data_IF_505749672616
#
_entry.id   IF_505749672616
#
_cell.length_a   1.000
_cell.length_b   1.000
_cell.length_c   1.000
_cell.angle_alpha   90.00
_cell.angle_beta   90.00
_cell.angle_gamma   90.00
#
_symmetry.space_group_name_H-M   'P 1'
#
loop_
_entity.id
_entity.type
_entity.pdbx_description
1 polymer ?
#
# COMPACT_ATOMS: atom_id res chain seq x y z
N UNK A 1 25.32 -0.97 7.93
CA UNK A 1 24.01 -1.59 8.22
C UNK A 1 23.82 -2.41 7.15
N UNK A 2 23.45 -3.76 7.11
CA UNK A 2 22.57 -4.50 5.87
C UNK A 2 21.51 -4.16 5.59
N UNK A 3 21.35 -4.47 3.86
CA UNK A 3 20.29 -3.76 3.14
C UNK A 3 18.81 -3.98 3.61
N UNK A 4 18.49 -5.28 4.25
CA UNK A 4 17.20 -5.70 5.17
C UNK A 4 17.15 -4.55 6.30
N UNK A 5 18.32 -4.35 7.08
CA UNK A 5 17.91 -3.87 8.55
C UNK A 5 18.19 -2.18 8.14
N UNK A 6 18.81 -2.17 6.94
CA UNK A 6 18.28 -0.35 6.57
C UNK A 6 16.93 -0.25 6.14
N UNK A 7 16.52 -0.62 5.18
CA UNK A 7 15.08 -0.74 3.92
C UNK A 7 13.96 -0.73 5.36
N UNK A 8 14.14 -1.87 6.16
CA UNK A 8 12.76 -1.96 7.31
C UNK A 8 13.29 -0.89 8.62
N UNK A 9 14.33 -0.59 9.06
CA UNK A 9 14.66 0.60 9.70
C UNK A 9 13.73 2.30 9.27
N UNK A 10 14.03 2.40 7.96
CA UNK A 10 13.54 3.36 7.38
C UNK A 10 12.22 3.55 7.09
N UNK A 11 11.50 2.10 6.54
CA UNK A 11 10.20 1.85 6.87
C UNK A 11 9.18 2.14 8.14
N UNK A 12 10.13 2.17 9.08
CA UNK A 12 9.67 2.22 10.41
C UNK A 12 9.76 3.66 10.94
N UNK A 13 11.01 4.32 11.28
CA UNK A 13 11.37 5.26 11.17
C UNK A 13 11.09 6.39 10.48
N UNK A 14 11.11 6.05 9.33
CA UNK A 14 10.93 7.09 8.34
C UNK A 14 12.69 8.54 8.05
N UNK A 15 12.29 9.53 7.78
CA UNK A 15 13.18 10.34 7.98
C UNK A 15 13.21 11.68 8.40
N UNK A 16 13.84 12.04 9.01
CA UNK A 16 13.65 13.68 9.87
C UNK A 16 13.99 14.66 8.80
N UNK A 17 13.60 15.69 8.48
CA UNK A 17 13.38 16.56 7.11
C UNK A 17 13.72 17.99 8.01
N UNK A 18 14.35 18.03 9.39
CA UNK A 18 14.15 19.78 9.35
C UNK A 18 14.59 20.34 8.36
N UNK A 19 15.01 20.68 7.55
CA UNK A 19 15.79 21.05 6.09
C UNK A 19 14.93 21.51 5.35
N UNK A 20 13.68 20.72 4.87
CA UNK A 20 12.68 21.29 4.17
C UNK A 20 13.04 20.75 2.81
N UNK A 21 13.70 19.68 2.49
CA UNK A 21 14.21 19.13 1.53
C UNK A 21 13.32 17.67 1.47
N UNK A 22 12.30 17.40 2.09
CA UNK A 22 11.52 16.52 1.56
C UNK A 22 10.48 16.78 1.30
N UNK A 23 9.40 16.36 0.28
CA UNK A 23 8.35 16.54 -0.64
C UNK A 23 7.24 16.26 -0.22
N UNK A 24 6.39 16.78 0.52
CA UNK A 24 4.98 16.76 1.07
C UNK A 24 4.35 15.29 0.06
N UNK A 25 4.25 14.51 0.96
CA UNK A 25 3.34 12.75 0.86
C UNK A 25 2.04 13.58 0.95
N UNK A 26 0.96 12.70 0.53
CA UNK A 26 -0.54 12.85 0.72
C UNK A 26 -0.33 12.10 2.65
N UNK A 27 -0.89 13.29 3.40
CA UNK A 27 -0.88 12.64 4.59
C UNK A 27 -2.27 11.84 5.02
N UNK A 28 -2.68 11.27 5.14
CA UNK A 28 -4.05 10.20 4.96
C UNK A 28 -4.20 9.38 3.73
N UNK A 29 -5.52 8.64 3.87
CA UNK A 29 -6.08 8.20 2.49
C UNK A 29 -5.50 6.77 2.07
N UNK A 30 -5.81 6.39 1.23
CA UNK A 30 -5.46 5.01 0.75
C UNK A 30 -3.61 5.42 0.16
N UNK A 31 -3.04 4.60 0.24
CA UNK A 31 -1.84 4.75 0.38
C UNK A 31 -0.66 5.27 1.30
N UNK A 32 0.43 4.76 1.92
CA UNK A 32 1.29 4.96 3.40
C UNK A 32 1.72 6.86 3.17
N UNK A 33 1.17 7.68 3.24
CA UNK A 33 2.10 8.96 3.50
C UNK A 33 3.36 8.82 3.43
N UNK A 34 4.12 9.75 2.76
CA UNK A 34 5.48 9.78 2.86
C UNK A 34 6.44 9.74 1.44
N UNK A 35 7.84 10.01 1.60
CA UNK A 35 8.34 10.43 0.10
C UNK A 35 8.69 8.81 -0.13
N UNK A 36 9.35 9.07 -1.53
CA UNK A 36 9.77 7.52 -2.29
C UNK A 36 11.19 8.07 -2.37
N UNK A 37 11.83 7.08 -1.92
CA UNK A 37 13.47 7.37 -2.41
C UNK A 37 13.93 6.16 -2.40
N UNK A 38 15.21 6.20 -3.54
CA UNK A 38 16.35 5.67 -3.68
C UNK A 38 16.84 5.66 -2.83
N UNK A 39 17.97 3.95 -2.16
CA UNK A 39 18.66 4.03 -1.71
C UNK A 39 19.86 2.89 -2.15
N UNK A 40 20.85 2.90 -2.51
CA UNK A 40 21.64 1.36 -2.38
C UNK A 40 20.89 0.45 -3.89
N UNK A 41 19.77 1.42 -4.54
CA UNK A 41 19.53 0.26 -5.41
C UNK A 41 17.45 -0.21 -5.14
N UNK A 42 17.51 0.10 -3.41
CA UNK A 42 16.19 -0.24 -3.44
C UNK A 42 15.19 1.09 -3.24
N UNK A 43 14.00 0.56 -3.76
CA UNK A 43 12.91 1.78 -3.36
C UNK A 43 12.10 1.66 -2.34
N UNK A 44 12.01 2.40 -1.57
CA UNK A 44 11.68 2.81 -0.09
C UNK A 44 10.42 3.43 -0.50
N UNK A 45 9.46 3.83 0.47
CA UNK A 45 8.83 4.91 0.90
C UNK A 45 8.75 5.09 1.92
N UNK A 46 9.25 6.17 2.52
CA UNK A 46 9.65 6.41 4.06
C UNK A 46 8.80 7.59 4.46
N UNK A 47 8.32 7.35 5.46
CA UNK A 47 7.59 7.83 6.50
C UNK A 47 8.52 9.48 6.93
N UNK A 48 7.66 11.06 6.19
CA UNK A 48 8.56 11.79 6.77
C UNK A 48 7.51 13.39 7.24
N UNK A 49 6.63 12.65 8.53
CA UNK A 49 5.44 13.52 9.05
C UNK A 49 5.88 13.23 10.47
N UNK A 50 5.62 14.22 10.96
CA UNK A 50 5.63 14.36 12.62
C UNK A 50 4.14 13.11 13.62
N UNK A 51 3.79 12.55 14.02
CA UNK A 51 5.09 12.51 15.15
C UNK A 51 6.14 11.68 14.65
N UNK A 52 6.10 10.76 13.64
CA UNK A 52 6.52 9.51 13.21
C UNK A 52 8.25 9.35 13.04
N UNK A 53 8.81 10.75 12.72
CA UNK A 53 9.83 11.27 12.50
C UNK A 53 10.66 11.63 13.54
N UNK A 54 10.19 11.99 14.48
CA UNK A 54 10.74 13.25 15.20
C UNK A 54 11.85 12.31 15.71
N UNK A 55 11.73 11.28 16.65
CA UNK A 55 12.77 10.79 17.04
C UNK A 55 13.91 9.64 15.70
N UNK A 56 13.47 9.51 14.54
CA UNK A 56 14.42 9.02 13.17
C UNK A 56 16.06 9.47 13.39
N UNK A 57 16.50 8.32 13.36
CA UNK A 57 18.13 8.69 13.34
C UNK A 57 18.33 8.80 12.20
N UNK A 58 17.28 8.80 11.00
CA UNK A 58 17.99 9.08 9.97
C UNK A 58 17.73 10.64 9.51
N UNK A 59 18.76 11.83 9.01
CA UNK A 59 18.56 13.08 8.66
C UNK A 59 18.81 12.86 6.78
N UNK A 60 18.08 14.03 6.65
CA UNK A 60 19.09 14.21 4.92
C UNK A 60 20.26 15.18 5.19
N UNK A 61 21.29 15.27 3.93
CA UNK A 61 22.21 16.37 4.07
C UNK A 61 22.38 16.55 2.80
N UNK A 62 22.55 17.82 2.23
CA UNK A 62 22.73 17.61 0.62
C UNK A 62 24.03 18.16 0.36
N UNK A 63 25.30 17.45 -0.22
CA UNK A 63 26.29 17.46 -0.27
C UNK A 63 26.63 16.78 -1.71
N UNK A 64 27.05 17.59 -2.97
CA UNK A 64 26.53 17.29 -4.17
C UNK A 64 25.81 16.39 -5.11
N UNK A 65 24.95 15.82 -4.02
CA UNK A 65 23.29 15.53 -3.77
C UNK A 65 23.24 15.22 -2.49
N UNK A 66 22.09 14.55 -2.46
CA UNK A 66 21.17 13.96 -1.18
C UNK A 66 22.29 12.65 -0.78
N UNK A 67 22.47 12.85 0.62
CA UNK A 67 22.91 12.24 1.10
C UNK A 67 22.37 11.49 2.55
N UNK A 68 21.66 10.39 3.00
CA UNK A 68 20.87 10.01 3.90
C UNK A 68 22.22 9.20 4.98
N UNK A 69 21.90 9.96 6.08
CA UNK A 69 23.01 10.11 7.61
C UNK A 69 22.28 9.09 8.71
N UNK A 70 23.28 8.31 8.89
CA UNK A 70 22.79 7.87 10.24
C UNK A 70 24.08 7.52 11.22
N UNK A 71 24.31 7.78 12.18
CA UNK A 71 25.18 7.82 13.08
C UNK A 71 26.06 7.48 12.76
N UNK A 72 26.85 8.13 11.50
CA UNK A 72 28.20 8.16 11.27
C UNK A 72 28.06 7.43 9.65
N UNK A 73 27.40 6.46 9.29
CA UNK A 73 27.17 6.25 8.21
C UNK A 73 26.55 6.89 7.31
N UNK A 74 26.85 7.12 5.86
CA UNK A 74 26.50 7.71 4.71
C UNK A 74 26.44 7.40 3.43
N UNK A 75 24.67 6.99 2.96
CA UNK A 75 24.09 6.58 1.58
C UNK A 75 23.76 7.85 1.09
N UNK A 76 23.99 7.40 -0.48
CA UNK A 76 23.48 8.05 -1.71
C UNK A 76 21.98 8.27 -1.70
N UNK A 77 21.14 8.69 -1.65
CA UNK A 77 19.88 8.85 -1.54
C UNK A 77 19.42 9.75 -3.19
N UNK A 78 18.51 9.07 -3.94
CA UNK A 78 17.39 10.01 -5.06
C UNK A 78 16.33 10.15 -4.60
N UNK A 79 15.40 10.97 -4.66
CA UNK A 79 14.16 11.52 -4.47
C UNK A 79 13.43 10.63 -6.04
N UNK A 80 12.32 10.14 -5.97
CA UNK A 80 11.28 10.04 -6.72
C UNK A 80 11.09 11.40 -8.05
N UNK A 81 10.98 11.33 -8.95
CA UNK A 81 10.72 12.86 -9.64
C UNK A 81 9.74 12.83 -9.24
N UNK A 82 8.63 14.50 -8.88
CA UNK A 82 7.81 14.65 -9.13
C UNK A 82 7.33 14.73 -10.42
N UNK A 83 5.87 14.08 -10.70
CA UNK A 83 5.34 14.21 -11.66
C UNK A 83 5.03 15.27 -12.37
N UNK A 84 4.57 15.50 -13.81
CA UNK A 84 4.60 16.53 -14.23
C UNK A 84 2.78 16.26 -14.51
N UNK A 85 2.04 15.54 -14.72
CA UNK A 85 0.84 15.28 -14.33
C UNK A 85 0.09 16.41 -13.31
N UNK A 86 0.79 16.43 -12.14
CA UNK A 86 0.82 17.03 -10.97
C UNK A 86 0.03 18.42 -11.20
N UNK A 87 0.71 18.95 -12.29
CA UNK A 87 -0.09 20.14 -12.43
C UNK A 87 -0.66 20.60 -13.96
N UNK A 88 -1.54 19.31 -13.86
CA UNK A 88 -2.49 19.30 -15.04
C UNK A 88 -3.13 19.33 -14.12
N UNK A 89 -5.07 19.58 -15.14
CA UNK A 89 -6.42 18.82 -14.53
C UNK A 89 -7.03 18.04 -15.71
N UNK A 90 -7.78 18.15 -15.07
CA UNK A 90 -9.01 16.71 -16.42
C UNK A 90 -9.74 17.75 -16.45
N UNK A 91 -10.40 17.40 -17.97
CA UNK A 91 -11.68 18.08 -18.47
C UNK A 91 -12.59 18.70 -17.80
N UNK A 92 -12.97 18.25 -16.42
CA UNK A 92 -13.78 19.21 -15.37
C UNK A 92 -13.38 19.97 -14.50
N UNK A 93 -11.68 20.03 -15.01
CA UNK A 93 -11.60 21.31 -14.27
C UNK A 93 -10.75 20.29 -12.29
N UNK A 94 -10.66 19.55 -12.43
CA UNK A 94 -10.20 18.59 -11.18
C UNK A 94 -9.10 18.63 -11.48
N UNK A 95 -7.83 19.36 -10.36
CA UNK A 95 -6.49 18.78 -10.36
C UNK A 95 -5.95 17.07 -10.28
N UNK A 96 -5.48 16.68 -11.42
CA UNK A 96 -5.13 15.72 -11.73
C UNK A 96 -4.58 14.81 -10.20
N UNK A 97 -3.49 15.98 -9.55
CA UNK A 97 -2.93 14.85 -8.41
C UNK A 97 -4.21 15.01 -7.52
N UNK A 98 -5.30 15.24 -7.28
CA UNK A 98 -6.33 14.96 -6.50
C UNK A 98 -7.42 13.75 -7.05
N UNK A 99 -6.80 13.08 -7.94
CA UNK A 99 -7.21 11.91 -8.98
C UNK A 99 -6.57 10.91 -8.28
N UNK A 100 -5.33 10.89 -8.69
CA UNK A 100 -4.31 9.64 -8.52
C UNK A 100 -2.98 10.77 -8.10
N UNK A 101 -2.10 9.25 -7.61
CA UNK A 101 -0.86 9.82 -7.55
C UNK A 101 0.45 9.01 -7.64
N UNK A 102 1.33 8.89 -8.49
CA UNK A 102 2.49 7.78 -8.39
C UNK A 102 3.27 7.44 -7.06
N UNK A 103 2.88 6.10 -6.94
CA UNK A 103 3.70 5.51 -6.22
C UNK A 103 4.94 4.49 -6.57
N UNK A 104 5.51 4.58 -5.56
CA UNK A 104 7.30 4.03 -6.32
C UNK A 104 7.11 4.45 -7.05
N UNK A 105 8.06 4.04 -8.18
CA UNK A 105 8.61 4.36 -9.40
C UNK A 105 7.51 4.72 -10.69
N UNK A 106 6.56 3.74 -10.78
CA UNK A 106 5.93 3.35 -11.86
C UNK A 106 4.60 3.14 -11.61
N UNK A 107 3.76 3.04 -10.71
CA UNK A 107 2.27 2.87 -9.92
C UNK A 107 2.04 3.90 -10.15
N UNK A 108 0.71 3.80 -11.18
CA UNK A 108 -0.52 5.23 -10.36
C UNK A 108 -1.39 4.82 -9.56
N UNK A 109 -1.82 5.33 -8.53
CA UNK A 109 -2.52 4.98 -7.08
C UNK A 109 -3.74 5.52 -7.15
N UNK A 110 -5.29 5.47 -6.84
CA UNK A 110 -5.51 5.67 -6.53
C UNK A 110 -7.21 5.22 -5.61
N UNK A 111 -8.06 5.89 -5.13
CA UNK A 111 -8.86 5.39 -4.04
C UNK A 111 -10.30 6.17 -4.63
N UNK A 112 -11.52 5.54 -5.35
CA UNK A 112 -12.35 5.94 -6.12
C UNK A 112 -13.34 6.43 -4.83
N UNK A 113 -13.99 6.24 -3.69
CA UNK A 113 -14.19 6.50 -3.30
C UNK A 113 -13.91 6.51 -1.36
N UNK A 114 -13.43 8.35 -1.16
CA UNK A 114 -12.85 8.59 0.08
C UNK A 114 -13.19 8.24 1.31
N UNK A 115 -14.81 8.05 1.26
CA UNK A 115 -15.16 7.28 2.80
C UNK A 115 -15.33 6.15 2.72
N UNK A 116 -15.60 5.95 4.51
CA UNK A 116 -15.89 4.37 4.34
C UNK A 116 -17.19 4.17 5.31
N UNK A 117 -18.56 3.76 5.30
CA UNK A 117 -19.63 3.14 6.19
C UNK A 117 -18.97 2.89 7.45
N UNK A 118 -17.93 2.17 7.41
CA UNK A 118 -17.83 1.30 8.85
C UNK A 118 -17.36 2.51 9.92
N UNK A 119 -16.53 3.68 9.36
CA UNK A 119 -15.96 4.80 10.01
C UNK A 119 -17.45 5.20 11.04
N UNK A 120 -18.49 5.77 9.66
CA UNK A 120 -19.77 6.32 10.70
C UNK A 120 -20.42 5.58 11.18
N UNK A 121 -20.13 4.08 11.04
CA UNK A 121 -20.79 2.75 12.15
C UNK A 121 -19.91 3.01 13.59
N UNK A 122 -18.83 3.66 13.40
CA UNK A 122 -17.73 3.45 14.71
C UNK A 122 -17.08 2.58 14.91
N UNK A 123 -17.40 1.85 13.25
CA UNK A 123 -15.91 0.21 13.45
C UNK A 123 -15.40 0.38 12.47
N UNK A 124 -14.86 1.66 11.93
CA UNK A 124 -13.89 1.73 11.54
C UNK A 124 -12.39 1.21 11.95
N UNK A 125 -11.68 1.04 10.86
CA UNK A 125 -10.18 0.53 11.01
C UNK A 125 -9.31 1.49 11.71
N UNK A 126 -8.29 0.94 12.95
CA UNK A 126 -7.92 2.51 14.14
C UNK A 126 -6.64 3.07 13.24
N UNK A 127 -6.12 2.28 12.53
CA UNK A 127 -5.03 2.77 11.77
C UNK A 127 -5.57 3.44 10.35
N UNK A 128 -6.70 3.77 10.01
CA UNK A 128 -6.83 4.14 8.38
C UNK A 128 -7.24 5.81 8.60
N UNK A 129 -7.02 6.35 7.91
CA UNK A 129 -7.44 8.08 8.22
C UNK A 129 -7.81 8.22 6.35
N UNK A 130 -8.58 7.11 5.77
CA UNK A 130 -9.07 8.02 4.54
C UNK A 130 -9.84 8.86 4.28
N UNK A 131 -10.35 9.60 5.31
CA UNK A 131 -11.25 10.68 5.24
C UNK A 131 -10.24 12.42 5.54
N UNK A 132 -9.06 11.84 5.98
CA UNK A 132 -8.42 12.85 7.03
C UNK A 132 -8.08 13.92 5.02
N UNK A 133 -7.46 13.02 4.25
CA UNK A 133 -6.89 14.16 2.83
C UNK A 133 -8.27 14.61 1.73
N UNK A 134 -9.73 13.61 2.31
CA UNK A 134 -10.82 14.67 2.04
C UNK A 134 -10.89 15.92 2.54
N UNK A 135 -10.82 15.58 4.01
CA UNK A 135 -11.20 16.95 5.16
C UNK A 135 -10.36 18.47 4.38
N UNK A 136 -8.99 17.70 4.27
CA UNK A 136 -7.96 18.77 4.28
C UNK A 136 -7.81 19.40 2.28
N UNK A 137 -8.89 18.38 1.75
CA UNK A 137 -8.65 18.78 0.32
C UNK A 137 -7.85 18.05 -0.23
N UNK A 138 -6.87 17.42 -0.06
CA UNK A 138 -5.93 16.95 -1.22
C UNK A 138 -6.70 15.61 -1.82
N UNK A 139 -7.83 15.36 -1.96
CA UNK A 139 -8.55 14.14 -2.89
C UNK A 139 -10.06 14.53 -3.08
N UNK A 140 -10.56 14.26 -3.88
CA UNK A 140 -12.06 14.36 -4.06
C UNK A 140 -12.65 13.01 -3.42
N UNK A 141 -14.03 13.12 -3.11
CA UNK A 141 -14.99 12.28 -2.82
C UNK A 141 -15.32 10.87 -3.51
N UNK A 142 -15.53 11.48 -4.82
CA UNK A 142 -15.13 10.10 -6.15
C UNK A 142 -14.97 10.59 -7.13
N UNK A 143 -14.29 9.80 -7.85
CA UNK A 143 -13.32 9.59 -8.86
C UNK A 143 -14.63 8.57 -9.83
N UNK A 144 -14.77 9.81 -11.19
CA UNK A 144 -15.16 9.48 -12.35
C UNK A 144 -14.45 8.56 -13.29
N UNK A 145 -14.67 7.56 -14.01
CA UNK A 145 -13.95 6.71 -15.28
C UNK A 145 -13.58 7.56 -16.17
N UNK A 146 -13.98 9.02 -16.75
CA UNK A 146 -13.33 9.54 -17.10
C UNK A 146 -12.14 10.35 -16.58
N UNK A 147 -11.63 10.56 -15.40
CA UNK A 147 -11.23 11.60 -14.54
C UNK A 147 -9.90 10.94 -14.40
N UNK A 148 -9.96 9.31 -14.39
CA UNK A 148 -9.01 7.92 -14.01
C UNK A 148 -8.18 8.11 -15.58
N UNK A 149 -9.57 7.34 -16.98
CA UNK A 149 -8.77 7.61 -18.08
C UNK A 149 -8.06 9.04 -18.43
N UNK A 150 -8.55 10.12 -17.85
CA UNK A 150 -7.33 10.92 -18.44
C UNK A 150 -6.22 11.36 -17.80
N UNK A 151 -6.10 11.06 -16.24
CA UNK A 151 -4.75 10.89 -15.47
C UNK A 151 -4.30 10.27 -15.83
N UNK A 152 -4.19 8.87 -15.95
CA UNK A 152 -3.48 7.61 -16.59
C UNK A 152 -2.91 7.77 -17.93
N UNK A 153 -3.57 7.97 -19.06
CA UNK A 153 -2.86 8.58 -20.39
C UNK A 153 -2.00 9.44 -19.96
N UNK A 154 -2.35 10.21 -19.12
CA UNK A 154 -0.95 11.74 -19.06
C UNK A 154 -0.02 11.46 -18.06
N UNK A 155 0.24 9.93 -16.86
CA UNK A 155 0.72 9.42 -15.94
C UNK A 155 1.52 8.65 -17.02
N UNK A 156 0.68 7.63 -18.11
CA UNK A 156 1.85 6.66 -19.11
C UNK A 156 2.71 7.32 -20.19
N UNK A 157 2.40 8.83 -20.12
CA UNK A 157 3.63 9.19 -20.81
C UNK A 157 4.79 9.57 -20.02
N UNK A 158 4.88 9.53 -18.52
CA UNK A 158 5.79 9.98 -18.20
C UNK A 158 6.29 8.59 -17.23
N UNK A 159 5.73 7.64 -17.71
CA UNK A 159 6.40 6.09 -17.60
C UNK A 159 5.79 5.73 -16.63
N UNK A 160 4.20 5.14 -16.05
CA UNK A 160 3.20 4.55 -15.29
C UNK A 160 2.98 3.27 -16.18
N UNK A 161 3.50 2.28 -15.75
CA UNK A 161 2.89 0.71 -16.00
C UNK A 161 2.32 0.31 -15.96
N UNK A 162 1.68 0.28 -14.17
CA UNK A 162 0.49 -0.30 -14.17
C UNK A 162 -0.37 0.58 -12.74
N UNK A 163 -1.61 0.01 -12.59
CA UNK A 163 -2.45 0.81 -11.82
C UNK A 163 -2.68 0.39 -10.80
N UNK A 164 -2.88 0.85 -9.19
CA UNK A 164 -3.84 0.15 -8.11
C UNK A 164 -4.60 1.21 -7.80
N UNK A 165 -5.84 0.21 -7.81
CA UNK A 165 -7.27 1.11 -7.40
C UNK A 165 -7.45 0.79 -5.85
N UNK A 166 -8.03 1.16 -5.47
CA UNK A 166 -8.51 1.26 -3.67
C UNK A 166 -9.90 1.76 -3.57
N UNK A 167 -10.88 1.39 -2.83
CA UNK A 167 -11.85 2.13 -2.64
C UNK A 167 -12.02 1.96 -0.95
N UNK A 168 -12.58 3.11 -0.06
CA UNK A 168 -12.93 3.22 0.78
C UNK A 168 -14.76 2.35 0.66
N UNK A 169 -14.98 1.57 2.17
CA UNK A 169 -16.67 0.81 1.63
C UNK A 169 -17.48 1.53 1.82
N UNK A 170 -18.15 1.86 0.40
CA UNK A 170 -19.76 2.87 -0.17
C UNK A 170 -20.63 2.93 1.04
N UNK A 171 -20.80 1.19 0.94
CA UNK A 171 -21.96 0.59 1.86
C UNK A 171 -21.74 -0.91 1.52
N UNK A 172 -22.99 -1.40 2.55
CA UNK A 172 -22.84 -2.71 2.80
C UNK A 172 -22.94 -3.75 1.97
N UNK A 173 -23.47 -3.50 1.01
CA UNK A 173 -24.06 -4.54 -0.16
C UNK A 173 -23.29 -4.75 -0.66
N UNK A 174 -22.70 -4.40 -1.49
CA UNK A 174 -21.66 -4.70 -2.65
C UNK A 174 -19.84 -3.90 -2.20
N UNK A 175 -19.78 -3.44 -1.12
CA UNK A 175 -18.53 -3.39 -0.78
C UNK A 175 -17.80 -1.89 -1.71
N UNK A 176 -18.64 -1.52 -2.57
CA UNK A 176 -17.91 -0.68 -3.56
C UNK A 176 -17.66 -1.67 -4.99
N UNK A 177 -18.10 -2.79 -4.81
CA UNK A 177 -17.94 -4.06 -6.15
C UNK A 177 -18.00 -2.84 -7.77
N UNK A 178 -19.28 -2.41 -7.84
CA UNK A 178 -19.61 -1.59 -8.76
C UNK A 178 -19.20 -0.92 -9.42
N UNK A 179 -18.83 0.00 -8.36
CA UNK A 179 -17.78 1.54 -9.16
C UNK A 179 -16.50 0.65 -9.50
N UNK A 180 -15.94 -0.40 -8.60
CA UNK A 180 -14.24 -0.83 -8.94
C UNK A 180 -14.55 -1.38 -10.56
N UNK A 181 -15.93 -1.79 -10.93
CA UNK A 181 -16.06 -2.58 -12.21
C UNK A 181 -16.29 -2.02 -12.82
N UNK A 182 -17.11 -0.56 -12.72
CA UNK A 182 -16.85 0.61 -13.80
C UNK A 182 -15.82 1.32 -14.61
N UNK A 183 -15.22 1.69 -13.22
CA UNK A 183 -13.66 1.89 -13.45
C UNK A 183 -13.12 0.92 -14.10
N UNK A 184 -12.91 -0.51 -13.97
CA UNK A 184 -11.86 -0.98 -14.73
C UNK A 184 -12.07 -1.31 -15.50
N UNK A 185 -13.67 -1.84 -16.46
CA UNK A 185 -14.01 -1.41 -17.67
C UNK A 185 -13.76 -0.60 -18.97
N UNK A 186 -13.71 0.54 -17.77
CA UNK A 186 -13.56 2.25 -18.72
C UNK A 186 -12.00 1.83 -19.09
N UNK A 187 -11.19 1.75 -17.78
CA UNK A 187 -9.30 1.86 -18.34
C UNK A 187 -9.08 0.86 -19.31
N UNK A 188 -9.41 -0.49 -19.15
CA UNK A 188 -9.08 -1.35 -20.18
C UNK A 188 -10.07 -1.20 -21.62
N UNK A 189 -10.96 -0.20 -21.45
CA UNK A 189 -11.24 -0.06 -23.21
C UNK A 189 -10.20 1.01 -23.76
N UNK A 190 -9.60 1.96 -23.00
CA UNK A 190 -8.91 2.56 -23.62
C UNK A 190 -7.28 2.78 -23.29
N UNK A 191 -6.84 1.83 -22.35
CA UNK A 191 -5.56 1.53 -21.51
C UNK A 191 -5.21 0.44 -21.63
N UNK A 192 -4.08 0.08 -22.71
CA UNK A 192 -3.21 -1.55 -22.19
C UNK A 192 -2.68 -1.58 -20.95
N UNK A 193 -2.73 -1.18 -20.17
CA UNK A 193 -2.18 -1.77 -18.65
C UNK A 193 -2.80 -2.82 -17.35
N UNK A 194 -1.74 -3.44 -16.81
CA UNK A 194 -2.09 -4.06 -15.58
C UNK A 194 -2.78 -3.36 -14.40
N UNK A 195 -4.15 -3.81 -14.13
CA UNK A 195 -4.58 -3.12 -12.86
C UNK A 195 -4.83 -3.96 -12.07
N UNK A 196 -4.24 -3.27 -10.12
CA UNK A 196 -4.61 -4.02 -9.53
C UNK A 196 -5.60 -3.41 -8.20
N UNK A 197 -6.50 -4.43 -8.25
CA UNK A 197 -7.67 -4.03 -7.72
C UNK A 197 -8.13 -4.29 -5.37
N UNK A 198 -8.11 -3.24 -5.17
CA UNK A 198 -8.44 -3.69 -3.61
C UNK A 198 -9.22 -3.23 -2.72
N UNK A 199 -9.85 -4.56 -2.34
CA UNK A 199 -11.40 -4.38 -1.31
C UNK A 199 -11.49 -5.06 -0.46
N UNK A 200 -12.56 -5.08 0.27
CA UNK A 200 -12.91 -5.55 1.67
C UNK A 200 -13.13 -6.89 0.85
N UNK A 201 -13.19 -8.41 1.92
CA UNK A 201 -13.66 -9.89 1.35
C UNK A 201 -15.15 -9.61 0.49
N UNK A 202 -15.23 -10.31 -0.43
CA UNK A 202 -16.28 -10.33 -1.52
C UNK A 202 -16.86 -11.77 -1.74
N UNK A 203 -17.74 -11.94 -2.00
CA UNK A 203 -18.56 -13.06 -2.69
C UNK A 203 -17.96 -13.27 -3.86
N UNK A 204 -17.96 -14.77 -3.95
CA UNK A 204 -17.28 -15.05 -5.49
C UNK A 204 -17.84 -14.53 -6.28
N UNK A 205 -19.34 -14.16 -6.70
CA UNK A 205 -19.71 -13.44 -7.84
C UNK A 205 -19.13 -12.12 -7.81
N UNK A 206 -18.56 -11.70 -6.65
CA UNK A 206 -18.30 -10.12 -7.16
C UNK A 206 -16.88 -10.02 -7.59
N UNK A 207 -16.29 -11.52 -6.52
CA UNK A 207 -14.97 -11.21 -7.79
C UNK A 207 -14.59 -12.04 -8.85
N UNK A 208 -15.72 -12.51 -9.43
CA UNK A 208 -15.73 -13.13 -10.84
C UNK A 208 -16.17 -11.36 -11.22
N UNK A 209 -17.31 -10.42 -10.97
CA UNK A 209 -17.38 -9.22 -11.83
C UNK A 209 -15.81 -9.08 -11.91
N UNK A 210 -15.11 -8.73 -11.21
CA UNK A 210 -13.71 -7.81 -10.78
C UNK A 210 -13.11 -8.57 -11.65
N UNK A 211 -12.83 -10.30 -12.33
CA UNK A 211 -12.19 -10.67 -12.94
C UNK A 211 -12.69 -10.40 -14.10
N UNK A 212 -14.01 -10.75 -14.46
CA UNK A 212 -14.50 -10.08 -16.22
C UNK A 212 -14.20 -9.17 -16.31
N UNK A 213 -14.38 -7.91 -15.37
CA UNK A 213 -13.68 -6.60 -15.76
C UNK A 213 -12.63 -6.12 -16.51
N UNK A 214 -11.22 -7.18 -16.13
CA UNK A 214 -10.17 -7.02 -16.60
C UNK A 214 -9.20 -6.70 -15.86
N UNK A 215 -9.26 -6.64 -14.31
CA UNK A 215 -8.50 -6.72 -13.19
C UNK A 215 -7.90 -7.80 -13.19
N UNK A 216 -6.47 -7.62 -13.40
CA UNK A 216 -4.89 -8.45 -13.63
C UNK A 216 -4.82 -9.02 -12.01
N UNK A 217 -5.37 -8.23 -10.57
CA UNK A 217 -4.32 -8.45 -9.45
C UNK A 217 -5.53 -8.20 -8.91
N UNK A 218 -5.55 -8.69 -7.40
CA UNK A 218 -6.58 -8.12 -6.18
C UNK A 218 -5.84 -8.10 -5.06
N UNK A 219 -6.11 -7.28 -4.32
CA UNK A 219 -5.55 -7.88 -2.87
C UNK A 219 -7.09 -7.54 -1.68
N UNK A 220 -7.07 -8.53 -1.06
CA UNK A 220 -8.15 -8.49 0.10
C UNK A 220 -7.37 -8.66 1.24
N UNK A 221 -7.40 -7.44 2.00
CA UNK A 221 -6.77 -7.61 3.10
C UNK A 221 -6.89 -7.86 4.66
N UNK A 222 -6.16 -9.48 5.20
CA UNK A 222 -6.83 -9.83 6.32
C UNK A 222 -6.12 -8.29 7.87
N UNK A 223 -5.19 -7.78 7.45
CA UNK A 223 -5.12 -6.63 8.64
C UNK A 223 -3.42 -7.14 9.50
N UNK A 224 -4.07 -8.65 10.02
CA UNK A 224 -3.72 -9.28 11.06
C UNK A 224 -4.28 -10.30 11.18
N UNK A 225 -3.31 -11.29 11.55
CA UNK A 225 -3.90 -12.70 11.54
C UNK A 225 -3.99 -13.19 12.97
N UNK A 226 -4.03 -12.06 14.25
CA UNK A 226 -3.94 -12.50 15.92
C UNK A 226 -5.72 -11.82 15.54
N UNK A 227 -7.06 -12.18 15.86
CA UNK A 227 -8.06 -12.07 15.88
C UNK A 227 -8.49 -11.41 16.92
N UNK A 228 -7.64 -11.42 18.32
CA UNK A 228 -7.86 -10.64 19.64
C UNK A 228 -7.36 -9.30 18.78
N UNK A 229 -5.80 -9.28 18.23
CA UNK A 229 -6.21 -7.48 17.75
C UNK A 229 -7.05 -7.21 16.86
N UNK A 230 -7.35 -7.77 15.62
CA UNK A 230 -8.28 -7.38 14.89
C UNK A 230 -9.56 -7.13 15.22
N UNK A 231 -10.16 -7.89 16.26
CA UNK A 231 -11.66 -7.02 16.87
C UNK A 231 -11.08 -5.66 17.89
N UNK A 232 -10.02 -5.50 18.17
CA UNK A 232 -10.17 -4.68 18.51
C UNK A 232 -10.06 -3.33 17.73
N UNK A 233 -9.35 -3.74 16.39
CA UNK A 233 -8.39 -2.40 15.60
C UNK A 233 -9.35 -2.52 14.45
N UNK A 234 -9.90 -2.96 13.93
CA UNK A 234 -10.75 -3.63 13.06
C UNK A 234 -11.91 -3.94 12.95
N UNK A 235 -12.54 -3.43 14.55
CA UNK A 235 -13.68 -4.30 14.47
C UNK A 235 -14.89 -4.24 12.96
N UNK A 236 -15.10 -3.31 11.75
CA UNK A 236 -15.91 -3.90 11.10
C UNK A 236 -15.07 -5.21 10.20
N UNK A 237 -14.09 -5.41 10.40
CA UNK A 237 -13.41 -6.48 9.21
C UNK A 237 -14.05 -7.74 10.19
N UNK A 238 -14.48 -7.96 11.39
CA UNK A 238 -14.55 -9.18 12.35
C UNK A 238 -15.76 -9.75 11.49
N UNK A 239 -15.38 -11.37 11.70
CA UNK A 239 -16.77 -11.97 10.96
C UNK A 239 -16.70 -12.33 9.37
N UNK A 240 -15.38 -11.90 8.26
CA UNK A 240 -15.51 -12.01 7.16
C UNK A 240 -14.59 -13.32 7.32
N UNK A 241 -15.08 -14.20 6.20
CA UNK A 241 -14.27 -15.63 5.89
C UNK A 241 -12.95 -15.11 5.40
N UNK A 242 -12.26 -14.96 5.11
CA UNK A 242 -10.88 -14.20 4.65
C UNK A 242 -10.40 -15.75 3.71
N UNK A 243 -10.38 -16.43 4.31
CA UNK A 243 -9.95 -18.09 3.55
C UNK A 243 -10.34 -18.36 2.30
N UNK A 244 -11.77 -18.46 2.82
CA UNK A 244 -12.97 -18.95 1.15
C UNK A 244 -12.76 -17.53 0.09
N UNK A 245 -12.71 -16.54 0.96
CA UNK A 245 -12.59 -15.15 -0.21
C UNK A 245 -11.43 -15.38 -1.02
N UNK A 246 -10.15 -15.58 -0.16
CA UNK A 246 -8.50 -15.52 -0.67
C UNK A 246 -8.59 -16.82 -2.01
N UNK A 247 -9.15 -18.06 -1.46
CA UNK A 247 -9.25 -18.89 -2.04
C UNK A 247 -9.93 -18.82 -3.56
N UNK A 248 -10.79 -18.37 -3.17
CA UNK A 248 -11.99 -18.09 -4.48
C UNK A 248 -11.45 -16.63 -5.64
N UNK A 249 -10.30 -16.15 -4.55
CA UNK A 249 -9.58 -15.08 -5.65
C UNK A 249 -8.23 -15.56 -6.29
N UNK A 250 -7.46 -16.88 -5.78
CA UNK A 250 -6.39 -17.25 -6.19
C UNK A 250 -7.20 -18.54 -7.68
N UNK A 251 -8.53 -18.88 -7.25
CA UNK A 251 -9.30 -19.39 -8.30
C UNK A 251 -9.47 -19.09 -9.72
N UNK A 252 -9.44 -17.54 -9.71
CA UNK A 252 -9.80 -16.90 -10.65
C UNK A 252 -8.70 -15.84 -11.13
N UNK A 253 -7.94 -14.99 -10.46
CA UNK A 253 -6.63 -14.52 -10.46
C UNK A 253 -4.83 -15.33 -10.68
N UNK A 254 -5.62 -16.49 -10.38
CA UNK A 254 -4.05 -17.40 -9.96
C UNK A 254 -3.17 -17.19 -9.16
N UNK A 255 -1.66 -18.14 -8.77
CA UNK A 255 -0.99 -17.67 -7.77
C UNK A 255 -0.21 -16.46 -8.05
N UNK A 256 0.25 -15.73 -7.37
CA UNK A 256 1.35 -14.76 -7.08
C UNK A 256 0.57 -13.51 -7.63
N UNK A 257 -0.87 -13.30 -8.10
CA UNK A 257 -1.35 -12.26 -8.67
C UNK A 257 -2.31 -11.71 -7.68
N UNK A 258 -2.60 -13.13 -6.22
CA UNK A 258 -3.26 -12.36 -5.03
C UNK A 258 -2.87 -11.98 -4.01
N UNK A 259 -2.85 -11.05 -3.31
CA UNK A 259 -2.14 -10.23 -2.04
C UNK A 259 -3.00 -9.86 -1.09
N UNK A 260 -2.53 -9.71 0.04
CA UNK A 260 -3.13 -9.60 1.16
C UNK A 260 -2.37 -8.52 2.26
N UNK A 261 -2.64 -7.42 2.33
CA UNK A 261 -1.74 -6.50 3.10
C UNK A 261 -1.96 -7.24 4.89
N UNK A 262 -0.71 -7.12 5.51
CA UNK A 262 -0.12 -7.82 6.77
C UNK A 262 0.65 -6.21 7.65
N UNK A 263 -0.05 -5.90 8.60
CA UNK A 263 0.61 -4.93 9.54
C UNK A 263 1.16 -5.50 10.40
N UNK A 264 2.69 -5.20 10.50
CA UNK A 264 3.45 -5.35 11.44
C UNK A 264 3.34 -4.70 12.75
N UNK A 265 3.07 -5.08 14.14
CA UNK A 265 3.59 -3.43 14.78
C UNK A 265 2.15 -3.29 15.51
N UNK A 266 0.97 -4.10 15.79
CA UNK A 266 -0.15 -3.83 15.99
C UNK A 266 -0.69 -4.35 17.32
N UNK A 267 0.64 -5.57 18.33
CA UNK A 267 0.19 -6.39 19.43
C UNK A 267 0.07 -7.44 18.93
N UNK A 268 0.36 -8.09 17.59
CA UNK A 268 -0.44 -9.61 17.44
C UNK A 268 1.00 -10.36 17.92
N UNK A 269 0.87 -11.36 18.29
CA UNK A 269 1.67 -12.41 18.50
C UNK A 269 2.28 -13.16 17.53
N UNK A 270 3.99 -12.86 17.65
CA UNK A 270 5.16 -13.64 16.61
C UNK A 270 4.21 -14.93 15.56
N UNK A 271 4.04 -16.04 17.17
CA UNK A 271 3.61 -17.42 16.37
C UNK A 271 2.35 -17.23 15.20
N UNK A 272 1.53 -16.21 15.75
CA UNK A 272 -0.06 -16.44 14.81
C UNK A 272 0.08 -15.22 13.46
N UNK A 273 1.63 -14.60 13.37
CA UNK A 273 2.05 -13.86 11.89
C UNK A 273 2.58 -14.90 10.88
N UNK A 274 3.21 -16.02 11.88
CA UNK A 274 4.49 -17.07 11.14
C UNK A 274 2.89 -18.09 10.70
N UNK A 275 2.22 -18.56 11.44
CA UNK A 275 1.41 -19.16 11.12
C UNK A 275 0.60 -19.24 9.44
N UNK A 276 0.38 -17.70 9.91
CA UNK A 276 -0.71 -16.75 8.93
C UNK A 276 0.17 -16.65 7.64
N UNK A 277 1.37 -16.48 7.80
CA UNK A 277 2.03 -16.19 6.64
C UNK A 277 2.22 -18.17 5.62
N UNK A 278 2.19 -18.99 6.59
CA UNK A 278 2.49 -20.20 6.03
C UNK A 278 0.85 -20.63 5.44
N UNK A 279 -0.25 -20.52 6.39
CA UNK A 279 -1.39 -20.94 5.43
C UNK A 279 -1.67 -19.84 4.21
N UNK A 280 -1.45 -18.20 4.49
CA UNK A 280 -1.75 -17.64 2.90
C UNK A 280 -1.22 -17.79 2.15
N UNK A 281 0.53 -18.37 2.13
CA UNK A 281 1.29 -18.72 1.21
C UNK A 281 1.12 -19.94 0.52
N UNK A 282 0.24 -20.98 1.35
CA UNK A 282 -0.28 -22.08 0.89
C UNK A 282 -1.48 -22.08 -0.16
N UNK A 283 -2.13 -20.68 0.08
CA UNK A 283 -3.32 -20.75 -0.69
C UNK A 283 -2.65 -20.51 -2.28
N UNK A 284 -1.16 -19.80 -2.35
CA UNK A 284 -0.96 -19.21 -3.43
C UNK A 284 -1.19 -17.63 -3.13
N UNK A 285 -1.61 -16.95 -2.13
CA UNK A 285 -1.50 -15.87 -1.76
C UNK A 285 -0.03 -14.99 -1.15
N UNK A 286 0.45 -13.99 -1.70
CA UNK A 286 1.15 -13.35 -1.26
C UNK A 286 0.62 -12.13 -0.09
N UNK A 287 1.63 -12.51 1.19
CA UNK A 287 0.96 -11.93 2.29
C UNK A 287 2.06 -10.30 2.39
N UNK A 288 1.45 -9.35 1.97
CA UNK A 288 2.59 -7.83 1.23
C UNK A 288 2.53 -7.20 3.27
N UNK A 289 3.90 -7.92 3.56
CA UNK A 289 3.96 -7.21 5.03
C UNK A 289 4.47 -5.37 5.10
N UNK A 290 3.70 -5.00 5.67
CA UNK A 290 4.31 -3.57 5.97
C UNK A 290 3.99 -3.04 7.50
N UNK A 291 5.20 -2.28 7.73
CA UNK A 291 4.85 -2.02 9.09
C UNK A 291 3.81 -0.73 9.70
N UNK A 292 3.26 -1.02 10.73
CA UNK A 292 2.60 -0.12 10.98
C UNK A 292 3.14 1.30 10.78
N UNK A 293 1.69 2.43 10.38
CA UNK A 293 2.19 4.15 10.19
C UNK A 293 0.97 4.73 11.00
N UNK A 294 1.66 5.32 12.40
CA UNK A 294 0.77 6.23 12.63
C UNK A 294 0.59 7.28 11.78
N UNK A 295 -0.95 7.58 11.72
CA UNK A 295 -1.75 8.50 10.39
C UNK A 295 -1.96 9.47 11.15
N UNK A 296 -2.26 10.94 11.35
CA UNK A 296 -2.62 12.27 11.33
C UNK A 296 -4.31 11.71 10.94
N UNK A 297 -5.15 12.17 12.31
CA UNK A 297 -6.93 11.35 12.25
C UNK A 297 -6.94 10.57 12.03
N UNK A 298 -6.28 9.19 12.79
CA UNK A 298 -6.96 7.95 12.63
C UNK A 298 -5.91 7.98 14.42
N UNK A 299 -7.49 6.65 14.95
CA UNK A 299 -7.57 6.75 16.25
C UNK A 299 -5.91 6.24 16.67
N UNK A 300 -5.03 5.45 16.21
CA UNK A 300 -4.20 5.18 16.37
C UNK A 300 -2.63 6.36 16.14
N UNK A 301 -2.75 7.23 16.08
CA UNK A 301 -2.37 8.61 15.39
C UNK A 301 -0.51 8.60 16.54
N UNK A 302 -1.56 8.20 17.71
CA UNK A 302 -0.30 8.03 18.88
C UNK A 302 0.54 7.01 19.41
N UNK A 303 0.18 5.79 18.57
CA UNK A 303 0.77 4.84 18.52
C UNK A 303 2.00 4.45 18.09
N UNK A 304 3.36 4.26 18.76
CA UNK A 304 4.68 4.45 18.03
C UNK A 304 4.60 3.52 16.70
N UNK A 305 4.75 4.00 15.58
CA UNK A 305 5.99 2.44 14.81
C UNK A 305 6.23 1.24 15.07
N UNK A 306 6.24 0.44 14.64
CA UNK A 306 7.17 -1.09 15.30
C UNK A 306 8.12 -0.73 15.55
N UNK A 307 8.93 -1.58 16.44
CA UNK A 307 10.43 -2.00 16.10
C UNK A 307 10.90 -2.13 14.99
N UNK A 308 12.21 -2.06 14.32
CA UNK A 308 13.07 -2.46 13.19
C UNK A 308 13.42 -3.90 13.68
N UNK A 309 13.79 -4.35 14.55
CA UNK A 309 14.11 -5.52 14.93
C UNK A 309 13.06 -6.81 14.51
N UNK A 310 12.29 -6.41 15.51
CA UNK A 310 10.53 -7.30 15.38
C UNK A 310 9.83 -6.81 13.29
N UNK A 311 10.15 -6.40 13.14
CA UNK A 311 9.84 -6.15 11.69
C UNK A 311 10.97 -7.01 10.73
N UNK A 312 12.33 -6.82 10.47
CA UNK A 312 13.00 -8.00 10.13
C UNK A 312 12.57 -9.09 10.72
N UNK A 313 12.43 -9.53 11.53
CA UNK A 313 12.42 -10.89 11.89
C UNK A 313 11.07 -11.31 10.88
N UNK A 314 9.59 -10.40 11.33
CA UNK A 314 8.75 -11.01 10.67
C UNK A 314 9.16 -10.62 9.20
N UNK A 315 9.98 -10.16 8.06
CA UNK A 315 10.22 -10.48 7.20
C UNK A 315 10.92 -11.88 6.54
N UNK A 316 11.61 -12.17 7.41
CA UNK A 316 12.66 -13.33 7.46
C UNK A 316 11.64 -14.86 7.61
N UNK A 317 10.95 -14.37 8.56
CA UNK A 317 9.67 -15.57 8.29
C UNK A 317 8.78 -15.61 7.33
N UNK A 318 8.26 -14.61 6.76
CA UNK A 318 7.52 -14.57 5.44
C UNK A 318 8.79 -14.71 4.26
N UNK A 319 9.24 -14.51 4.08
CA UNK A 319 10.52 -14.56 2.86
C UNK A 319 10.39 -16.65 3.36
N UNK A 320 10.85 -17.12 3.94
CA UNK A 320 10.45 -18.74 4.19
C UNK A 320 9.69 -19.29 3.88
N UNK A 321 8.06 -18.67 4.42
CA UNK A 321 6.73 -18.96 4.03
C UNK A 321 7.09 -18.77 2.36
N UNK A 322 7.19 -17.82 1.77
CA UNK A 322 7.30 -17.45 0.49
C UNK A 322 8.25 -18.65 -0.70
N UNK A 323 9.11 -18.70 -0.10
CA UNK A 323 9.75 -19.45 -0.45
C UNK A 323 9.64 -21.16 -0.24
N UNK A 324 9.17 -21.31 0.49
CA UNK A 324 8.32 -23.12 0.55
C UNK A 324 7.42 -23.15 -0.29
N UNK A 325 6.77 -22.11 -0.36
CA UNK A 325 5.38 -22.62 -1.26
C UNK A 325 5.85 -21.85 -2.85
N UNK A 326 6.73 -21.97 -3.35
CA UNK A 326 7.61 -21.41 -4.33
C UNK A 326 6.64 -20.11 -4.71
N UNK A 327 6.00 -18.97 -4.17
CA UNK A 327 6.11 -17.81 -4.55
C UNK A 327 6.73 -16.65 -4.40
N UNK A 328 6.57 -16.06 -6.04
CA UNK A 328 7.66 -15.34 -6.34
C UNK A 328 6.79 -13.48 -6.89
N UNK A 329 7.75 -12.83 -6.21
CA UNK A 329 7.05 -11.53 -6.11
C UNK A 329 7.19 -11.00 -7.91
N UNK A 330 8.34 -11.53 -8.50
CA UNK A 330 8.40 -10.37 -9.60
C UNK A 330 7.16 -11.34 -10.83
N UNK A 331 6.69 -11.84 -10.65
CA UNK A 331 4.77 -12.81 -11.42
C UNK A 331 3.92 -11.83 -10.72
N UNK A 332 4.17 -10.95 -10.07
CA UNK A 332 2.86 -10.04 -9.77
C UNK A 332 2.95 -9.06 -10.25
N UNK A 333 2.14 -8.85 -11.11
CA UNK A 333 1.62 -7.77 -12.52
C UNK A 333 1.26 -6.78 -12.25
N UNK A 334 0.78 -6.30 -11.04
CA UNK A 334 0.30 -5.10 -10.86
C UNK A 334 0.21 -4.82 -9.42
N UNK A 335 -0.25 -3.28 -8.54
CA UNK A 335 -0.19 -3.17 -7.00
C UNK A 335 1.33 -2.97 -6.52
N UNK A 336 0.88 -2.92 -5.01
CA UNK A 336 1.97 -3.07 -3.99
C UNK A 336 2.76 -4.18 -4.16
N UNK A 337 2.50 -4.90 -4.20
CA UNK A 337 3.47 -6.37 -4.54
C UNK A 337 4.40 -6.20 -5.16
N UNK A 338 3.94 -5.93 -6.79
CA UNK A 338 5.02 -5.23 -7.89
C UNK A 338 5.71 -3.90 -7.89
N UNK A 339 4.99 -2.81 -6.98
CA UNK A 339 5.46 -1.56 -6.35
C UNK A 339 6.87 -1.86 -5.52
N UNK A 340 6.90 -2.66 -4.85
CA UNK A 340 7.81 -2.97 -3.70
C UNK A 340 8.06 -2.02 -2.44
N UNK A 341 7.71 -0.74 -2.52
CA UNK A 341 8.03 0.89 -2.52
C UNK A 341 7.85 0.51 -0.60
N UNK A 342 6.77 0.11 -0.07
CA UNK A 342 6.16 0.10 1.51
C UNK A 342 6.75 -1.06 1.97
N UNK A 343 7.32 -2.50 1.79
CA UNK A 343 7.97 -3.33 2.26
C UNK A 343 9.19 -3.62 2.18
N UNK A 344 9.98 -4.80 2.79
CA UNK A 344 11.19 -5.06 2.56
C UNK A 344 11.39 -6.66 2.32
N UNK A 345 10.41 -7.34 2.28
CA UNK A 345 10.17 -8.32 1.83
C UNK A 345 11.15 -8.96 0.41
N UNK A 346 11.25 -7.82 -0.78
CA UNK A 346 11.96 -8.22 -1.86
C UNK A 346 13.49 -8.32 -1.51
N UNK A 347 13.65 -7.40 -0.31
CA UNK A 347 15.17 -7.41 0.47
C UNK A 347 15.79 -8.48 0.94
N UNK A 348 14.38 -9.25 1.83
CA UNK A 348 14.01 -10.39 2.40
C UNK A 348 14.52 -11.88 1.85
N UNK A 349 14.00 -11.83 0.63
CA UNK A 349 13.79 -12.65 -0.47
C UNK A 349 15.40 -13.03 -0.61
N UNK A 350 16.01 -11.77 -1.44
CA UNK A 350 17.52 -11.69 -2.07
C UNK A 350 18.20 -12.08 -1.00
N UNK A 351 18.64 -12.00 0.24
CA UNK A 351 19.31 -12.90 0.84
C UNK A 351 19.27 -14.28 1.55
N UNK A 352 18.20 -14.44 0.79
CA UNK A 352 17.92 -16.11 0.35
C UNK A 352 18.89 -16.90 -0.36
N UNK A 353 18.78 -16.28 -1.72
CA UNK A 353 19.33 -16.62 -2.78
C UNK A 353 21.01 -16.84 -2.71
#
# INVERSE_FOLDING_TARGET
>A
MDALALKTSLLCHGINSDNGFIREGRKGGAGPAGSCIEVEGMLVNVPTYEPTVKNSPFKIRFDEGFKLINGGESHSIKFMPRPGFYDKTSSDGTPMKKIALLHGRDCLATTLYQRCVLMDMGKGCGFCAIETTLKNGSTILRKTPNQLIEVATEAVKEGVTHLAITTGTPDLKDHGTGIMDEAVRSLKEHLDLPIHVQLTPLSRENLELLFDSGADTIGIHVETFDQNVLRKICPGKTGFNYIDALRNAVSLFGENQVSSFVLGGLGEELAKMKSGFEEMASLGVIPYLVPFRPLPGALLERRPPPDPVYMRDLYLDLADALTRYGLDLKKNVAGCVRCGACSAIDVALERRC
#
